data_IF_051067322379
#
_entry.id   IF_051067322379
#
_cell.length_a   1.000
_cell.length_b   1.000
_cell.length_c   1.000
_cell.angle_alpha   90.00
_cell.angle_beta   90.00
_cell.angle_gamma   90.00
#
_symmetry.space_group_name_H-M   'P 1'
#
loop_
_entity.id
_entity.type
_entity.pdbx_description
1 polymer ?
#
# COMPACT_ATOMS: atom_id res chain seq x y z
N UNK A 1 -1.56 21.43 21.89
CA UNK A 1 -2.00 20.62 20.39
C UNK A 1 -2.08 18.89 20.82
N UNK A 2 -3.51 18.49 20.95
CA UNK A 2 -3.56 17.11 21.05
C UNK A 2 -3.25 16.19 20.23
N UNK A 3 -2.33 15.07 20.36
CA UNK A 3 -1.68 14.39 19.66
C UNK A 3 -3.11 13.25 19.22
N UNK A 4 -3.97 13.97 18.38
CA UNK A 4 -5.10 13.18 18.32
C UNK A 4 -4.98 11.13 17.41
N UNK A 5 -5.98 10.79 17.99
CA UNK A 5 -6.18 9.21 17.49
C UNK A 5 -5.05 8.98 16.70
N UNK A 6 -4.69 7.89 17.05
CA UNK A 6 -3.54 6.34 16.31
C UNK A 6 -3.99 6.46 14.54
N UNK A 7 -3.08 6.64 14.34
CA UNK A 7 -3.33 6.42 12.65
C UNK A 7 -3.89 4.82 12.51
N UNK A 8 -3.77 3.84 13.19
CA UNK A 8 -4.57 2.53 12.98
C UNK A 8 -5.65 2.21 13.99
N UNK A 9 -6.27 1.78 12.78
CA UNK A 9 -7.43 0.96 13.51
C UNK A 9 -7.79 -0.54 13.82
N UNK A 10 -8.74 -0.42 14.38
CA UNK A 10 -9.17 -2.68 14.45
C UNK A 10 -9.59 -2.84 13.63
N UNK A 11 -9.62 -4.05 12.83
CA UNK A 11 -10.76 -4.77 12.00
C UNK A 11 -12.43 -4.68 12.36
N UNK A 12 -12.53 -4.85 13.42
CA UNK A 12 -14.21 -4.63 14.11
C UNK A 12 -14.48 -3.19 13.54
N UNK A 13 -13.71 -2.33 13.95
CA UNK A 13 -13.69 -0.66 13.03
C UNK A 13 -13.57 -0.53 11.89
N UNK A 14 -13.07 -1.28 11.06
CA UNK A 14 -12.75 -1.63 9.22
C UNK A 14 -14.01 -1.95 8.83
N UNK A 15 -14.43 -2.94 9.32
CA UNK A 15 -15.91 -4.00 9.14
C UNK A 15 -17.37 -3.16 9.54
N UNK A 16 -17.09 -2.13 10.51
CA UNK A 16 -18.63 -1.38 10.52
C UNK A 16 -18.12 -0.23 10.00
N UNK A 17 -17.09 0.14 9.30
CA UNK A 17 -17.36 1.61 8.65
C UNK A 17 -16.48 1.67 6.62
N UNK A 18 -16.79 0.16 6.82
CA UNK A 18 -16.01 -0.29 5.08
C UNK A 18 -17.13 0.51 3.95
N UNK A 19 -18.44 0.90 4.30
CA UNK A 19 -19.14 1.44 3.07
C UNK A 19 -19.08 2.86 3.71
N UNK A 20 -18.23 3.22 4.29
CA UNK A 20 -18.57 4.77 4.94
C UNK A 20 -18.40 5.89 3.34
N UNK A 21 -19.23 6.99 3.09
CA UNK A 21 -18.72 7.05 1.88
C UNK A 21 -17.16 8.34 1.77
N UNK A 22 -16.43 8.55 2.70
CA UNK A 22 -15.74 9.30 3.37
C UNK A 22 -14.20 8.31 3.44
N UNK A 23 -14.44 6.85 3.02
CA UNK A 23 -13.07 5.99 3.22
C UNK A 23 -12.65 5.13 2.30
N UNK A 24 -11.53 4.81 1.64
CA UNK A 24 -11.09 4.15 1.06
C UNK A 24 -10.17 3.02 1.37
N UNK A 25 -10.39 1.94 1.21
CA UNK A 25 -8.77 0.63 1.46
C UNK A 25 -8.43 0.97 0.41
N UNK A 26 -6.63 0.65 0.68
CA UNK A 26 -5.86 0.76 -0.53
C UNK A 26 -4.80 -0.44 0.27
N UNK A 27 -4.94 -1.50 -0.54
CA UNK A 27 -4.05 -2.55 -0.62
C UNK A 27 -2.78 -2.17 -0.77
N UNK A 28 -1.58 -2.43 -0.06
CA UNK A 28 -0.13 -1.44 -0.73
C UNK A 28 0.66 -3.26 -0.68
N UNK A 29 0.17 -3.90 -0.86
CA UNK A 29 0.72 -5.04 -0.54
C UNK A 29 2.13 -5.43 -1.73
N UNK A 30 3.30 -5.33 -1.45
CA UNK A 30 4.29 -6.07 -1.61
C UNK A 30 5.17 -6.94 -1.28
N UNK A 31 6.15 -8.02 -2.04
CA UNK A 31 7.08 -8.75 -1.65
C UNK A 31 8.00 -8.28 -2.11
N UNK A 32 9.18 -8.86 -0.73
CA UNK A 32 10.78 -8.81 -0.98
C UNK A 32 11.59 -10.40 -0.88
N UNK A 33 12.50 -10.23 -1.55
CA UNK A 33 13.36 -11.91 -1.48
C UNK A 33 14.59 -11.00 -1.49
N UNK A 34 15.76 -11.99 -1.13
CA UNK A 34 16.92 -11.72 -1.10
C UNK A 34 17.69 -12.46 -1.96
N UNK A 35 18.67 -12.13 -2.81
CA UNK A 35 18.78 -12.93 -4.03
C UNK A 35 20.06 -12.29 -4.31
N UNK A 36 21.61 -13.12 -4.65
CA UNK A 36 22.65 -12.74 -4.73
C UNK A 36 23.50 -12.07 -4.23
N UNK A 37 23.08 -11.56 -2.68
CA UNK A 37 23.85 -10.40 -1.72
C UNK A 37 22.36 -8.97 -1.82
N UNK A 38 21.59 -9.30 -2.70
CA UNK A 38 20.79 -8.34 -2.55
C UNK A 38 19.17 -8.13 -2.68
N UNK A 39 18.61 -7.57 -1.61
CA UNK A 39 17.42 -7.10 -1.58
C UNK A 39 16.43 -6.71 -2.87
N UNK A 40 15.67 -7.74 -3.55
CA UNK A 40 14.64 -7.23 -4.23
C UNK A 40 13.20 -7.45 -4.08
N UNK A 41 12.79 -6.14 -4.57
CA UNK A 41 11.36 -5.78 -3.95
C UNK A 41 10.38 -5.68 -5.15
N UNK A 42 9.41 -6.55 -5.23
CA UNK A 42 8.21 -6.25 -6.71
C UNK A 42 7.14 -6.11 -5.66
N UNK A 43 6.18 -5.55 -6.74
CA UNK A 43 4.45 -5.34 -6.04
C UNK A 43 4.13 -6.42 -5.83
N UNK A 44 2.66 -6.90 -5.79
CA UNK A 44 2.27 -8.30 -5.85
C UNK A 44 0.93 -8.20 -5.85
N UNK A 45 0.11 -7.75 -6.79
CA UNK A 45 -1.22 -7.65 -7.60
C UNK A 45 -1.89 -8.52 -8.03
N UNK A 46 -1.14 -9.99 -7.93
CA UNK A 46 -1.83 -11.24 -8.32
C UNK A 46 -2.43 -11.91 -6.84
N UNK A 47 -1.71 -10.82 -5.41
CA UNK A 47 -2.16 -12.08 -4.22
C UNK A 47 -3.37 -10.76 -4.33
N UNK A 48 -3.54 -9.48 -4.29
CA UNK A 48 -4.90 -9.03 -4.40
C UNK A 48 -5.55 -9.43 -5.31
N UNK A 49 -5.39 -10.01 -6.18
CA UNK A 49 -6.62 -10.58 -7.37
C UNK A 49 -6.87 -11.70 -6.27
N UNK A 50 -5.89 -12.77 -5.89
CA UNK A 50 -6.48 -14.04 -5.15
C UNK A 50 -7.27 -13.98 -4.17
N UNK A 51 -7.71 -12.47 -3.34
CA UNK A 51 -8.18 -12.14 -2.35
C UNK A 51 -7.72 -10.98 -1.77
N UNK A 52 -8.95 -10.05 -1.41
CA UNK A 52 -8.34 -8.62 -1.13
C UNK A 52 -9.92 -8.28 -0.05
N UNK A 53 -9.31 -7.35 0.69
CA UNK A 53 -10.94 -6.81 1.22
C UNK A 53 -11.61 -6.34 0.53
N UNK A 54 -13.15 -6.17 0.64
CA UNK A 54 -14.14 -6.10 -0.30
C UNK A 54 -13.73 -3.92 -0.03
N UNK A 55 -14.28 -3.80 -1.78
CA UNK A 55 -14.07 -2.24 -1.73
C UNK A 55 -12.46 -1.89 -1.85
N UNK A 56 -11.25 -2.75 -1.89
CA UNK A 56 -10.38 -2.23 -1.80
C UNK A 56 -9.72 -1.74 -3.32
N UNK A 57 -8.43 -0.74 -3.53
CA UNK A 57 -8.10 -0.72 -4.58
C UNK A 57 -6.37 -1.37 -4.61
N UNK A 58 -6.08 -1.75 -5.51
CA UNK A 58 -4.77 -2.27 -5.34
C UNK A 58 -3.87 -0.29 -5.60
N UNK A 59 -3.01 -0.28 -4.94
CA UNK A 59 -1.63 1.01 -5.15
C UNK A 59 -0.47 -0.02 -5.28
N UNK A 60 0.63 -0.22 -6.13
CA UNK A 60 2.10 -0.92 -5.88
C UNK A 60 2.71 0.11 -5.58
N UNK A 61 3.61 -0.33 -4.39
CA UNK A 61 4.51 0.50 -3.76
C UNK A 61 5.57 1.10 -4.77
N UNK A 62 6.17 0.31 -5.71
CA UNK A 62 7.01 0.56 -6.06
C UNK A 62 6.43 0.97 -8.07
N UNK A 63 5.03 0.35 -8.27
CA UNK A 63 4.60 0.93 -9.46
C UNK A 63 4.18 2.53 -9.55
N UNK A 64 3.46 2.90 -8.49
CA UNK A 64 2.55 3.92 -8.41
C UNK A 64 3.19 4.55 -7.17
N UNK A 65 3.29 4.13 -5.69
CA UNK A 65 3.84 5.15 -5.05
C UNK A 65 5.36 5.41 -5.15
N UNK A 66 5.93 5.06 -6.03
CA UNK A 66 7.75 5.31 -6.22
C UNK A 66 7.80 5.70 -7.66
N UNK A 67 8.71 6.35 -7.03
CA UNK A 67 10.03 7.46 -8.40
C UNK A 67 10.70 5.97 -8.88
N UNK A 68 10.24 5.40 -10.46
CA UNK A 68 10.79 4.21 -11.04
C UNK A 68 12.43 4.74 -11.39
N UNK A 69 11.94 6.28 -11.78
CA UNK A 69 13.36 6.94 -12.49
C UNK A 69 14.73 7.87 -11.47
N UNK A 70 14.42 7.29 -10.61
CA UNK A 70 15.23 7.32 -9.39
C UNK A 70 16.12 6.72 -9.09
N UNK A 71 17.47 6.64 -8.97
CA UNK A 71 18.41 5.60 -9.03
C UNK A 71 19.05 4.71 -7.52
N UNK A 72 18.04 5.89 -6.57
CA UNK A 72 17.50 5.05 -5.51
C UNK A 72 16.35 4.63 -5.51
N UNK A 73 15.95 3.19 -4.65
CA UNK A 73 14.82 3.08 -4.77
C UNK A 73 13.83 2.95 -4.08
N UNK A 74 12.41 3.34 -4.13
CA UNK A 74 11.75 2.99 -3.10
C UNK A 74 11.41 4.86 -2.60
N UNK A 75 12.46 5.58 -3.53
CA UNK A 75 11.92 7.33 -3.54
C UNK A 75 10.28 7.58 -3.47
N UNK A 76 10.20 8.53 -2.79
CA UNK A 76 8.76 9.49 -3.07
C UNK A 76 8.79 9.76 -4.41
N UNK A 77 7.38 9.00 -5.30
CA UNK A 77 6.91 9.58 -6.47
C UNK A 77 6.77 11.11 -6.76
N UNK A 78 6.88 11.60 -7.71
CA UNK A 78 7.00 12.97 -8.18
C UNK A 78 5.32 13.12 -8.39
N UNK A 79 4.75 14.68 -7.69
CA UNK A 79 3.85 14.71 -7.86
C UNK A 79 2.89 14.73 -9.10
N UNK A 80 3.52 14.99 -10.25
CA UNK A 80 2.82 14.78 -11.18
C UNK A 80 2.45 13.58 -12.13
N UNK A 81 2.48 12.09 -11.06
CA UNK A 81 2.01 10.90 -11.83
C UNK A 81 0.39 11.01 -12.65
#
# INVERSE_FOLDING_TARGET
MELGSTPLVTTEWLAAHINDPGLRVVDVRWRSRYENGRGISFDDPEGYRSGHIPGAVFAGMISDLSDRDHPVQDMLSPRSK
#
